data_IF_549958037503
#
_entry.id   IF_549958037503
#
_cell.length_a   1.000
_cell.length_b   1.000
_cell.length_c   1.000
_cell.angle_alpha   90.00
_cell.angle_beta   90.00
_cell.angle_gamma   90.00
#
_symmetry.space_group_name_H-M   'P 1'
#
loop_
_entity.id
_entity.type
_entity.pdbx_description
1 polymer ?
#
# COMPACT_ATOMS: atom_id res chain seq x y z
N UNK A 1 2.64 8.59 -16.01
CA UNK A 1 1.57 8.08 -15.43
C UNK A 1 1.25 7.47 -14.46
N UNK A 2 -0.02 7.39 -13.71
CA UNK A 2 -0.29 7.07 -12.24
C UNK A 2 -0.74 5.56 -12.42
N UNK A 3 0.26 4.85 -12.02
CA UNK A 3 -0.08 2.92 -12.05
C UNK A 3 -1.26 2.82 -11.49
N UNK A 4 -1.92 1.37 -12.09
CA UNK A 4 -3.54 1.33 -11.69
C UNK A 4 -3.11 0.27 -10.22
N UNK A 5 -2.94 0.63 -9.30
CA UNK A 5 -3.10 -0.56 -7.97
C UNK A 5 -4.03 -1.89 -8.09
N UNK A 6 -5.00 -1.50 -8.94
CA UNK A 6 -5.46 -2.69 -8.94
C UNK A 6 -5.63 -3.69 -9.90
N UNK A 7 -4.56 -3.33 -10.32
CA UNK A 7 -4.10 -4.09 -11.59
C UNK A 7 -2.64 -4.36 -11.40
N UNK A 8 -2.01 -4.47 -10.07
CA UNK A 8 -1.16 -4.60 -9.94
C UNK A 8 -0.64 -6.37 -9.53
N UNK A 9 0.00 -6.75 -9.69
CA UNK A 9 0.34 -8.91 -8.98
C UNK A 9 0.78 -8.61 -7.89
N UNK A 10 1.53 -7.17 -6.98
CA UNK A 10 1.29 -7.29 -5.87
C UNK A 10 0.26 -7.31 -4.79
N UNK A 11 -1.26 -6.58 -5.60
CA UNK A 11 -2.16 -6.51 -5.09
C UNK A 11 -2.92 -7.74 -3.93
N UNK A 12 -3.06 -7.39 -2.58
CA UNK A 12 -4.23 -8.43 -1.55
C UNK A 12 -5.44 -7.48 -1.49
N UNK A 13 -6.17 -8.17 -1.38
CA UNK A 13 -7.81 -7.66 -0.67
C UNK A 13 -7.38 -7.64 0.74
N UNK A 14 -8.34 -6.68 1.29
CA UNK A 14 -8.11 -6.87 2.83
C UNK A 14 -9.41 -7.38 3.42
N UNK A 15 -9.86 -8.60 3.68
CA UNK A 15 -10.99 -8.84 4.01
C UNK A 15 -11.69 -8.24 4.65
N UNK A 16 -12.86 -7.63 4.11
CA UNK A 16 -14.36 -6.69 5.30
C UNK A 16 -13.73 -4.93 5.45
N UNK A 17 -12.39 -4.95 4.08
CA UNK A 17 -12.27 -3.11 4.16
C UNK A 17 -12.21 -2.99 2.31
N UNK A 18 -12.81 -1.64 2.36
CA UNK A 18 -12.52 -1.47 0.59
C UNK A 18 -11.30 -0.98 0.08
N UNK A 19 -10.17 -0.63 1.30
CA UNK A 19 -8.74 -0.78 0.97
C UNK A 19 -7.96 -1.74 0.46
N UNK A 20 -6.76 -1.76 0.18
CA UNK A 20 -5.93 -2.63 -0.43
C UNK A 20 -4.54 -2.83 0.17
N UNK A 21 -3.73 -3.66 0.53
CA UNK A 21 -2.50 -3.78 0.36
C UNK A 21 -1.60 -4.33 -0.53
N UNK A 22 -0.33 -3.88 -0.52
CA UNK A 22 0.79 -4.16 -1.25
C UNK A 22 1.85 -4.95 -0.50
N UNK A 23 1.62 -6.59 -1.37
CA UNK A 23 2.12 -7.64 -0.53
C UNK A 23 3.63 -7.44 -1.53
N UNK A 24 4.49 -6.37 -1.98
CA UNK A 24 5.83 -6.34 -2.80
C UNK A 24 6.55 -6.97 -2.13
N UNK A 25 7.76 -7.86 -2.84
CA UNK A 25 8.75 -8.73 -1.90
C UNK A 25 9.68 -7.57 -0.83
N UNK A 26 10.14 -6.13 -1.52
CA UNK A 26 10.81 -5.09 -0.90
C UNK A 26 9.95 -4.36 0.56
N UNK A 27 8.72 -5.52 0.63
CA UNK A 27 8.31 -4.86 2.01
C UNK A 27 7.90 -6.20 3.20
N UNK A 28 8.30 -7.11 2.39
CA UNK A 28 8.78 -8.52 3.13
C UNK A 28 8.59 -8.05 4.76
N UNK A 29 9.58 -7.39 5.22
CA UNK A 29 10.03 -7.54 6.59
C UNK A 29 9.13 -6.68 7.21
N UNK A 30 8.16 -5.59 6.70
CA UNK A 30 7.06 -4.95 7.36
C UNK A 30 5.93 -5.79 7.27
N UNK A 31 5.67 -6.73 6.94
CA UNK A 31 4.37 -7.77 6.85
C UNK A 31 5.06 -8.78 7.73
N UNK A 32 6.22 -9.29 7.82
CA UNK A 32 7.10 -9.83 9.04
C UNK A 32 6.82 -9.37 10.10
N UNK A 33 6.83 -8.09 10.67
CA UNK A 33 6.29 -7.78 11.63
C UNK A 33 5.53 -7.26 12.46
N UNK A 34 4.97 -7.87 13.07
CA UNK A 34 3.80 -7.90 14.32
C UNK A 34 3.56 -6.40 14.55
N UNK A 35 4.55 -5.99 15.35
CA UNK A 35 4.56 -4.19 15.34
C UNK A 35 4.18 -3.61 14.06
N UNK A 36 4.73 -3.49 13.32
CA UNK A 36 4.60 -2.81 11.71
C UNK A 36 3.06 -2.65 11.53
N UNK A 37 2.41 -4.48 11.32
CA UNK A 37 1.12 -4.65 11.64
C UNK A 37 -0.24 -4.51 12.15
N UNK A 38 0.36 -4.24 13.78
CA UNK A 38 -0.39 -3.80 14.59
C UNK A 38 -0.67 -1.97 14.66
N UNK A 39 0.66 -1.72 14.48
CA UNK A 39 0.56 -0.02 13.66
C UNK A 39 0.36 0.41 12.66
N UNK A 40 0.05 -0.58 11.86
CA UNK A 40 -0.62 -0.14 10.20
C UNK A 40 -2.36 0.00 11.06
N UNK A 41 -2.62 -1.03 11.37
CA UNK A 41 -4.52 -1.38 11.97
C UNK A 41 -4.35 0.51 12.60
N UNK A 42 -4.13 0.49 13.66
CA UNK A 42 -4.26 1.68 14.43
C UNK A 42 -4.10 2.92 13.78
N UNK A 43 -3.33 2.94 12.48
CA UNK A 43 -3.10 3.67 11.78
C UNK A 43 -4.33 3.97 10.35
N UNK A 44 -4.76 2.74 10.17
CA UNK A 44 -5.60 2.85 9.49
C UNK A 44 -7.35 3.51 9.99
N UNK A 45 -7.25 3.44 11.46
CA UNK A 45 -8.61 4.09 11.60
C UNK A 45 -8.05 4.70 12.42
N UNK A 46 -6.78 5.85 11.93
CA UNK A 46 -6.73 7.24 13.05
C UNK A 46 -6.24 7.53 14.13
N UNK A 47 -5.77 6.24 15.06
CA UNK A 47 -5.32 6.18 16.22
C UNK A 47 -4.08 6.03 16.36
N UNK A 48 -2.74 6.14 15.20
CA UNK A 48 -1.46 6.48 15.12
C UNK A 48 -1.38 7.19 13.74
N UNK A 49 -0.47 7.90 13.22
CA UNK A 49 -0.11 8.26 12.05
C UNK A 49 0.13 7.45 11.18
N UNK A 50 -0.32 7.42 9.73
CA UNK A 50 0.04 6.27 8.58
C UNK A 50 1.38 6.39 8.47
N UNK A 51 1.97 5.49 8.64
CA UNK A 51 3.27 4.96 8.15
C UNK A 51 3.59 4.63 6.64
N UNK A 52 4.71 5.32 6.75
CA UNK A 52 5.29 6.16 5.22
C UNK A 52 6.77 5.36 4.93
N UNK A 53 6.84 4.17 5.19
CA UNK A 53 7.86 2.92 4.60
C UNK A 53 8.71 3.36 3.38
N UNK A 54 9.86 4.12 3.26
CA UNK A 54 10.63 3.71 2.12
C UNK A 54 11.31 3.05 1.86
N UNK A 55 11.53 1.95 1.33
CA UNK A 55 12.88 0.55 0.84
C UNK A 55 13.41 0.91 -0.25
N UNK A 56 14.37 0.46 -0.19
CA UNK A 56 15.41 0.36 -1.14
C UNK A 56 14.72 0.59 -2.81
N UNK A 57 15.38 1.00 -3.39
CA UNK A 57 14.88 0.69 -4.60
C UNK A 57 13.06 0.76 -5.29
N UNK A 58 12.01 0.75 -4.19
CA UNK A 58 11.19 1.30 -4.38
C UNK A 58 10.54 2.22 -3.92
N UNK A 59 9.87 3.60 -4.50
CA UNK A 59 9.63 4.79 -4.32
C UNK A 59 7.89 4.99 -4.47
N UNK A 60 7.19 5.33 -3.34
CA UNK A 60 5.74 5.21 -3.16
C UNK A 60 5.67 6.70 -2.95
N UNK A 61 4.70 7.74 -3.44
CA UNK A 61 4.51 8.85 -3.11
C UNK A 61 2.71 8.95 -3.28
N UNK A 62 2.53 8.93 -2.12
CA UNK A 62 0.97 8.99 -1.60
C UNK A 62 0.63 10.80 -1.37
N UNK A 63 -0.68 11.07 -1.88
CA UNK A 63 -1.12 12.37 -1.85
C UNK A 63 -1.20 13.02 -0.34
N UNK A 64 -0.64 14.35 0.08
CA UNK A 64 -0.89 14.66 1.55
C UNK A 64 -2.35 14.58 2.80
N UNK A 65 -2.87 14.63 1.71
CA UNK A 65 -4.46 15.04 1.97
C UNK A 65 -4.98 13.08 2.44
N UNK A 66 -4.71 12.26 1.40
CA UNK A 66 -5.03 10.63 2.11
C UNK A 66 -4.14 10.26 3.23
N UNK A 67 -2.77 10.75 3.05
CA UNK A 67 -1.71 10.25 4.49
C UNK A 67 -2.45 11.47 5.22
N UNK A 68 -3.03 12.59 5.59
CA UNK A 68 -3.36 13.12 6.75
C UNK A 68 -4.69 12.39 7.51
N UNK A 69 -5.05 11.78 6.57
CA UNK A 69 -6.72 11.02 6.85
C UNK A 69 -6.20 9.95 7.61
N UNK A 70 -5.49 8.76 7.19
CA UNK A 70 -5.26 7.61 7.49
C UNK A 70 -5.41 6.80 6.32
N UNK A 71 -6.05 7.35 5.20
CA UNK A 71 -6.41 6.95 3.89
C UNK A 71 -5.29 6.36 3.11
N UNK A 72 -4.14 6.97 3.01
CA UNK A 72 -3.09 6.22 2.46
C UNK A 72 -1.93 5.57 3.22
N UNK A 73 -2.28 3.95 4.26
CA UNK A 73 -0.95 3.72 4.68
C UNK A 73 -0.47 2.44 3.86
N UNK A 74 0.15 2.97 3.23
CA UNK A 74 0.95 2.35 2.23
C UNK A 74 2.39 1.71 2.85
N UNK A 75 2.91 0.09 2.75
CA UNK A 75 1.77 -1.43 2.59
C UNK A 75 0.56 -1.66 3.48
N UNK A 76 0.74 -1.46 3.86
CA UNK A 76 -0.22 -2.40 4.99
C UNK A 76 -2.16 -2.33 3.96
N UNK A 77 -2.16 -0.99 4.47
CA UNK A 77 -3.36 -0.42 4.27
C UNK A 77 -3.77 0.90 3.16
N UNK A 78 -4.11 0.82 2.29
CA UNK A 78 -4.39 2.01 0.82
C UNK A 78 -5.30 2.07 0.25
N UNK A 79 -5.95 3.40 0.18
CA UNK A 79 -6.91 3.29 -1.03
C UNK A 79 -5.96 4.01 -2.14
N UNK A 80 -6.09 3.25 -3.21
CA UNK A 80 -5.02 3.40 -4.49
C UNK A 80 -5.47 5.08 -5.33
N UNK A 81 -6.46 5.12 -5.08
CA UNK A 81 -6.59 6.83 -5.37
C UNK A 81 -6.20 8.06 -4.62
N UNK A 82 -5.40 7.81 -3.51
CA UNK A 82 -4.50 8.69 -2.84
C UNK A 82 -3.10 8.34 -4.05
N UNK A 83 -2.65 7.51 -4.49
CA UNK A 83 -1.44 7.06 -4.88
C UNK A 83 -1.27 8.37 -5.59
N UNK A 84 0.05 9.03 -5.67
CA UNK A 84 0.75 9.90 -6.78
C UNK A 84 1.63 9.15 -7.79
N UNK A 85 2.65 8.66 -6.80
CA UNK A 85 3.79 7.80 -7.96
C UNK A 85 4.01 6.18 -7.08
N UNK A 86 4.32 5.36 -8.48
CA UNK A 86 5.18 4.51 -7.81
C UNK A 86 5.94 3.82 -8.84
N UNK A 87 7.17 3.41 -8.61
CA UNK A 87 7.92 2.57 -9.58
C UNK A 87 7.86 1.06 -9.23
N UNK A 88 7.82 0.29 -8.24
CA UNK A 88 7.11 -1.08 -7.81
C UNK A 88 6.43 -1.42 -8.52
N UNK A 89 5.63 -0.90 -9.51
CA UNK A 89 4.20 -1.84 -10.38
C UNK A 89 4.48 -2.47 -10.97
N UNK A 90 4.02 -3.84 -11.02
CA UNK A 90 4.39 -4.81 -11.94
C UNK A 90 2.93 -5.26 -12.04
N UNK A 91 1.87 -5.38 -13.83
CA UNK A 91 1.27 -5.35 -14.07
C UNK A 91 0.74 -6.93 -14.16
N UNK A 92 -0.75 -6.96 -14.20
CA UNK A 92 -1.09 -8.47 -14.38
C UNK A 92 -0.46 -8.88 -15.46
N UNK A 93 -0.15 -10.16 -15.82
CA UNK A 93 -0.01 -11.31 -17.22
C UNK A 93 -1.58 -11.17 -17.35
N UNK A 94 -1.83 -10.94 -18.61
CA UNK A 94 -3.04 -11.34 -19.60
C UNK A 94 -2.84 -12.19 -20.05
N UNK A 95 -3.10 -13.86 -19.24
CA UNK A 95 -2.99 -14.71 -20.10
C UNK A 95 -4.11 -15.15 -21.37
N UNK A 96 -3.36 -14.45 -22.76
CA UNK A 96 -3.85 -14.48 -23.77
C UNK A 96 -4.53 -16.25 -24.22
N UNK A 97 -6.03 -15.82 -24.05
CA UNK A 97 -6.64 -17.57 -24.40
C UNK A 97 -6.60 -17.54 -25.58
#
# INVERSE_FOLDING_TARGET
MKPDCYKCDYKRDIPGNANIACHHPAFKDIHNNPMAEIMGIFASVGRVSPIQIHTDGIKVVGNAHGIKNGWFNHPLSFDPTWLDACNGFKGLKVIKK
#
